data_IF_466866086462
#
_entry.id   IF_466866086462
#
_cell.length_a   1.000
_cell.length_b   1.000
_cell.length_c   1.000
_cell.angle_alpha   90.00
_cell.angle_beta   90.00
_cell.angle_gamma   90.00
#
_symmetry.space_group_name_H-M   'P 1'
#
loop_
_entity.id
_entity.type
_entity.pdbx_description
1 polymer ?
#
# COMPACT_ATOMS: atom_id res chain seq x y z
N UNK A 1 -0.37 5.84 -22.75
CA UNK A 1 -1.40 5.13 -21.97
C UNK A 1 -1.66 6.65 -21.47
N UNK A 2 -2.85 6.75 -20.93
CA UNK A 2 -3.76 8.00 -19.70
C UNK A 2 -3.51 7.30 -18.58
N UNK A 3 -2.86 7.36 -17.87
CA UNK A 3 -3.43 6.98 -15.90
C UNK A 3 -4.65 6.88 -15.72
N UNK A 4 -5.37 6.27 -15.41
CA UNK A 4 -6.53 6.48 -14.63
C UNK A 4 -6.44 7.52 -13.24
N UNK A 5 -5.27 7.21 -12.46
CA UNK A 5 -4.76 8.60 -11.62
C UNK A 5 -3.50 8.76 -11.72
N UNK A 6 -3.24 9.78 -11.41
CA UNK A 6 -1.39 10.18 -11.71
C UNK A 6 -1.34 10.93 -9.96
N UNK A 7 -0.64 10.06 -9.28
CA UNK A 7 0.05 10.06 -8.26
C UNK A 7 0.92 10.66 -8.20
N UNK A 8 1.05 12.22 -7.21
CA UNK A 8 2.02 12.82 -6.43
C UNK A 8 3.22 12.16 -6.18
N UNK A 9 4.54 12.20 -6.40
CA UNK A 9 5.67 12.32 -6.75
C UNK A 9 6.33 12.05 -4.95
N UNK A 10 6.99 11.73 -4.14
CA UNK A 10 7.63 11.52 -2.53
C UNK A 10 8.07 13.29 -2.65
N UNK A 11 8.05 13.74 -1.50
CA UNK A 11 8.12 15.27 -1.33
C UNK A 11 9.75 15.10 -1.22
N UNK A 12 10.40 16.03 -2.01
CA UNK A 12 11.98 16.27 -1.71
C UNK A 12 12.36 16.74 -0.73
N UNK A 13 11.50 17.52 -0.03
CA UNK A 13 11.36 18.26 1.55
C UNK A 13 11.65 17.20 2.52
N UNK A 14 10.86 16.04 2.37
CA UNK A 14 10.96 14.98 3.37
C UNK A 14 11.89 14.10 3.03
N UNK A 15 12.72 13.90 1.93
CA UNK A 15 13.98 13.39 1.85
C UNK A 15 15.41 14.38 2.24
N UNK A 16 15.22 15.70 2.05
CA UNK A 16 16.29 16.67 2.42
C UNK A 16 16.04 16.93 4.04
N UNK A 17 14.59 17.04 5.02
CA UNK A 17 14.42 16.53 5.86
C UNK A 17 15.13 15.02 6.69
N UNK A 18 15.19 14.29 6.22
CA UNK A 18 15.73 12.85 6.87
C UNK A 18 16.83 12.84 6.45
N UNK A 19 17.58 13.22 5.99
CA UNK A 19 19.20 13.72 5.41
C UNK A 19 19.65 14.58 6.47
N UNK A 20 19.12 15.44 6.77
CA UNK A 20 19.47 16.87 7.56
C UNK A 20 19.12 16.10 9.34
N UNK A 21 18.26 15.41 9.48
CA UNK A 21 18.29 15.04 10.94
C UNK A 21 19.53 14.27 10.69
N UNK A 22 20.17 12.81 9.78
CA UNK A 22 21.61 12.49 9.85
C UNK A 22 22.50 13.22 9.87
N UNK A 23 22.51 14.26 9.41
CA UNK A 23 23.51 14.87 8.79
C UNK A 23 24.35 15.31 10.81
N UNK A 24 22.77 16.50 11.36
CA UNK A 24 22.65 16.51 13.03
C UNK A 24 23.31 16.19 13.86
N UNK A 25 22.95 14.67 13.54
CA UNK A 25 23.06 13.47 14.33
C UNK A 25 24.93 13.29 14.60
N UNK A 26 25.69 13.21 13.51
CA UNK A 26 26.69 13.05 13.29
C UNK A 26 27.73 14.27 12.43
N UNK A 27 27.91 15.17 13.56
CA UNK A 27 28.23 16.56 12.65
C UNK A 27 29.94 16.54 12.29
N UNK A 28 30.99 15.20 13.21
CA UNK A 28 32.35 15.14 12.77
C UNK A 28 32.13 13.97 11.62
N UNK A 29 31.02 13.82 11.11
CA UNK A 29 31.21 12.79 10.25
C UNK A 29 31.28 13.23 8.60
N UNK A 30 31.84 12.93 8.10
CA UNK A 30 31.51 13.50 6.46
C UNK A 30 30.73 12.69 6.01
N UNK A 31 29.96 12.90 4.76
CA UNK A 31 28.63 13.06 4.00
C UNK A 31 28.97 11.00 3.93
N UNK A 32 29.99 10.49 3.25
CA UNK A 32 30.43 8.88 2.21
C UNK A 32 30.60 8.40 4.09
N UNK A 33 30.91 8.93 5.22
CA UNK A 33 31.19 8.05 6.18
C UNK A 33 29.55 7.61 6.99
N UNK A 34 28.54 8.65 6.72
CA UNK A 34 27.18 8.67 7.14
C UNK A 34 26.32 7.82 6.04
N UNK A 35 26.76 7.82 5.01
CA UNK A 35 26.16 6.88 3.58
C UNK A 35 26.49 5.24 4.30
N UNK A 36 28.18 5.34 4.57
CA UNK A 36 28.45 3.81 5.25
C UNK A 36 27.60 3.28 6.37
N UNK A 37 27.25 4.27 7.43
CA UNK A 37 26.54 3.54 8.20
C UNK A 37 25.36 3.48 8.52
N UNK A 38 24.67 4.26 7.30
CA UNK A 38 23.34 3.49 7.04
C UNK A 38 23.11 2.79 6.04
N UNK A 39 24.21 2.27 4.89
CA UNK A 39 24.22 1.04 3.99
C UNK A 39 24.14 -0.24 4.73
N UNK A 40 25.29 0.13 5.86
CA UNK A 40 25.39 -0.93 6.63
C UNK A 40 23.93 -1.40 7.70
N UNK A 41 23.47 -0.89 8.25
CA UNK A 41 22.22 -0.46 8.58
C UNK A 41 20.73 -1.23 7.78
N UNK A 42 21.07 -0.51 6.74
CA UNK A 42 19.60 -1.07 5.66
C UNK A 42 20.08 -2.65 5.57
N UNK A 43 21.33 -3.51 5.32
CA UNK A 43 21.22 -4.64 5.14
C UNK A 43 20.95 -5.24 6.57
N UNK A 44 21.01 -5.22 7.48
CA UNK A 44 21.18 -5.22 8.90
C UNK A 44 19.49 -5.47 8.96
N UNK A 45 18.86 -4.44 9.02
CA UNK A 45 17.22 -4.18 8.65
C UNK A 45 16.72 -5.36 7.48
N UNK A 46 16.86 -5.06 6.54
CA UNK A 46 16.51 -5.91 5.86
C UNK A 46 16.67 -7.71 5.69
N UNK A 47 18.08 -8.02 6.33
CA UNK A 47 17.78 -9.20 7.11
C UNK A 47 16.98 -9.46 8.01
N UNK A 48 16.49 -8.35 8.99
CA UNK A 48 15.80 -8.93 10.18
C UNK A 48 14.36 -8.65 9.11
N UNK A 49 14.04 -8.11 8.69
CA UNK A 49 12.58 -7.75 7.75
C UNK A 49 12.19 -9.40 6.94
N UNK A 50 13.37 -9.90 6.23
CA UNK A 50 13.42 -10.71 5.48
C UNK A 50 13.49 -12.38 5.84
N UNK A 51 14.47 -12.02 6.78
CA UNK A 51 14.89 -13.88 7.21
C UNK A 51 14.42 -14.19 8.60
N UNK A 52 14.61 -12.76 9.63
CA UNK A 52 14.44 -13.38 11.28
C UNK A 52 12.93 -12.92 11.81
N UNK A 53 12.82 -12.24 10.88
CA UNK A 53 10.93 -11.41 11.13
C UNK A 53 10.10 -11.09 12.61
N UNK A 54 11.91 -11.21 13.63
CA UNK A 54 11.52 -11.02 14.90
C UNK A 54 11.47 -9.74 15.07
N UNK A 55 10.40 -9.66 15.97
CA UNK A 55 9.55 -8.05 16.59
C UNK A 55 10.69 -8.42 18.18
N UNK A 56 11.78 -7.01 17.72
CA UNK A 56 12.56 -6.39 18.71
C UNK A 56 12.63 -4.88 18.67
N UNK A 57 11.58 -4.36 20.42
CA UNK A 57 11.38 -3.26 20.38
C UNK A 57 12.29 -2.47 20.73
N UNK A 58 13.63 -3.12 20.70
CA UNK A 58 15.04 -2.14 21.43
C UNK A 58 15.78 -1.93 20.23
N UNK A 59 15.32 -2.36 18.85
CA UNK A 59 16.30 -2.26 17.44
C UNK A 59 15.58 -1.71 16.73
N UNK A 60 13.75 -1.42 16.96
CA UNK A 60 13.14 -0.80 15.95
C UNK A 60 12.70 0.78 16.78
N UNK A 61 13.25 1.45 16.33
CA UNK A 61 12.57 2.86 16.85
C UNK A 61 13.34 2.70 18.15
N UNK A 62 13.52 2.19 18.46
CA UNK A 62 15.09 2.73 19.77
C UNK A 62 16.38 3.63 19.67
N UNK A 63 16.91 3.09 18.80
CA UNK A 63 17.81 3.69 17.99
C UNK A 63 18.48 4.73 17.27
N UNK A 64 18.78 5.75 16.99
CA UNK A 64 19.01 6.51 16.64
C UNK A 64 19.47 6.15 15.16
N UNK A 65 20.56 5.62 14.79
CA UNK A 65 20.70 5.04 13.74
C UNK A 65 19.44 4.02 12.95
N UNK A 66 18.97 3.07 13.77
CA UNK A 66 17.95 2.28 13.08
C UNK A 66 16.78 3.45 12.71
N UNK A 67 16.72 4.54 13.38
CA UNK A 67 15.43 5.51 12.83
C UNK A 67 15.86 6.43 11.49
N UNK A 68 17.32 6.51 11.63
CA UNK A 68 17.59 7.62 10.28
C UNK A 68 17.96 6.86 8.80
N UNK A 69 18.12 5.55 9.37
CA UNK A 69 18.15 4.54 8.26
C UNK A 69 16.63 4.29 7.56
N UNK A 70 15.79 4.14 8.39
CA UNK A 70 14.77 4.45 8.23
C UNK A 70 13.78 5.10 7.72
N UNK A 71 14.43 6.37 7.61
CA UNK A 71 13.44 7.57 7.30
C UNK A 71 14.32 7.65 6.20
N UNK A 72 15.71 7.50 5.62
CA UNK A 72 16.60 7.72 4.16
C UNK A 72 16.55 7.05 3.60
N UNK A 73 16.04 5.56 3.83
CA UNK A 73 15.64 4.25 2.76
C UNK A 73 14.41 3.76 2.94
N UNK A 74 13.72 3.69 4.04
CA UNK A 74 12.80 2.43 3.78
C UNK A 74 11.27 3.69 3.95
N UNK A 75 11.13 4.45 4.22
CA UNK A 75 10.28 5.34 4.50
C UNK A 75 9.48 5.63 3.29
N UNK A 76 10.20 6.01 2.21
CA UNK A 76 9.76 6.21 0.98
C UNK A 76 8.61 5.15 0.26
N UNK A 77 8.98 3.97 0.66
CA UNK A 77 8.80 1.93 -0.10
C UNK A 77 7.24 2.11 0.50
N UNK A 78 7.32 2.50 2.37
CA UNK A 78 6.08 2.48 3.12
C UNK A 78 5.18 3.80 2.48
N UNK A 79 5.36 4.65 2.87
CA UNK A 79 4.74 6.23 1.94
C UNK A 79 3.87 5.75 0.55
N UNK A 80 4.98 5.29 -0.62
CA UNK A 80 4.47 4.49 -1.62
C UNK A 80 3.24 3.71 -2.12
N UNK A 81 3.56 2.45 -0.91
CA UNK A 81 2.57 1.90 -0.87
C UNK A 81 1.52 2.13 -0.34
N UNK A 82 1.11 3.00 0.77
CA UNK A 82 0.09 3.73 1.29
C UNK A 82 -0.49 4.48 0.25
N UNK A 83 0.11 5.70 -0.48
CA UNK A 83 0.00 6.51 -1.22
C UNK A 83 -1.08 5.52 -2.23
N UNK A 84 -0.49 4.63 -2.67
CA UNK A 84 -1.43 3.45 -3.78
C UNK A 84 -2.41 2.86 -3.61
N UNK A 85 -2.75 2.36 -2.45
CA UNK A 85 -3.26 1.63 -1.83
C UNK A 85 -4.27 3.06 -1.33
N UNK A 86 -4.80 4.27 -0.82
CA UNK A 86 -5.34 5.37 -0.76
C UNK A 86 -5.63 5.94 -1.95
N UNK A 87 -5.00 6.07 -3.61
CA UNK A 87 -5.72 6.08 -4.41
C UNK A 87 -6.39 4.52 -5.01
N UNK A 88 -6.81 3.74 -4.62
CA UNK A 88 -7.14 2.93 -4.89
C UNK A 88 -8.94 3.02 -3.78
N UNK A 89 -8.70 3.36 -2.90
CA UNK A 89 -10.19 3.60 -2.05
C UNK A 89 -10.44 4.73 -2.46
N UNK A 90 -9.88 5.91 -2.85
CA UNK A 90 -10.46 7.31 -3.30
C UNK A 90 -11.16 7.00 -4.17
N UNK A 91 -10.05 6.39 -5.89
CA UNK A 91 -10.71 6.45 -7.04
C UNK A 91 -11.60 5.53 -7.61
N UNK A 92 -11.79 4.11 -6.82
CA UNK A 92 -11.90 3.15 -6.81
C UNK A 92 -13.27 2.42 -6.07
N UNK A 93 -12.88 2.08 -5.10
CA UNK A 93 -13.43 1.30 -3.91
C UNK A 93 -14.77 2.07 -3.08
N UNK A 94 -14.72 3.10 -3.30
CA UNK A 94 -15.95 4.19 -3.42
C UNK A 94 -15.56 4.58 -1.72
N UNK A 95 -14.75 4.86 -0.98
CA UNK A 95 -14.15 5.67 0.31
C UNK A 95 -14.59 7.07 -0.03
N UNK A 96 -15.70 7.76 0.53
CA UNK A 96 -15.83 8.94 0.28
C UNK A 96 -15.42 9.47 1.94
N UNK A 97 -14.80 10.92 1.39
CA UNK A 97 -14.42 12.08 2.40
C UNK A 97 -16.28 12.50 2.97
N UNK A 98 -16.32 12.87 4.50
CA UNK A 98 -17.22 12.84 4.92
C UNK A 98 -17.83 14.40 4.26
N UNK A 99 -19.13 14.84 4.39
CA UNK A 99 -19.62 16.00 3.75
C UNK A 99 -19.51 17.15 4.12
N UNK A 100 -18.70 17.41 5.69
CA UNK A 100 -18.92 18.34 6.42
C UNK A 100 -17.68 17.86 7.27
N UNK A 101 -17.38 18.90 8.02
CA UNK A 101 -16.24 18.49 9.32
C UNK A 101 -14.76 17.90 8.59
N UNK A 102 -13.91 17.82 9.87
CA UNK A 102 -12.96 16.75 9.49
C UNK A 102 -12.80 15.68 8.84
N UNK A 103 -11.30 15.23 7.90
CA UNK A 103 -11.59 14.05 8.03
C UNK A 103 -10.91 13.65 9.08
N UNK A 104 -11.07 12.48 10.04
CA UNK A 104 -10.36 11.78 10.70
C UNK A 104 -9.46 10.36 10.90
N UNK A 105 -8.22 10.72 10.73
CA UNK A 105 -7.42 9.36 10.33
C UNK A 105 -6.92 8.87 12.01
N UNK A 106 -6.64 7.88 11.32
CA UNK A 106 -5.68 7.08 12.82
C UNK A 106 -4.70 5.76 12.02
N UNK A 107 -3.87 6.03 12.41
CA UNK A 107 -2.44 5.15 11.67
C UNK A 107 -2.34 4.97 13.11
N UNK A 108 -2.27 3.66 13.38
CA UNK A 108 -1.66 2.64 14.19
C UNK A 108 -0.76 1.80 13.70
N UNK A 109 0.58 1.66 14.72
CA UNK A 109 1.88 0.86 13.98
C UNK A 109 2.48 2.29 13.87
N UNK A 110 2.21 3.70 13.83
CA UNK A 110 2.49 4.85 12.77
C UNK A 110 3.96 4.69 12.56
N UNK A 111 4.77 4.62 13.40
CA UNK A 111 6.44 4.46 13.68
C UNK A 111 6.73 5.72 13.08
N UNK A 112 7.45 6.33 12.46
CA UNK A 112 7.92 7.93 12.31
C UNK A 112 6.96 8.55 10.90
N UNK A 113 5.85 7.72 10.92
CA UNK A 113 4.24 8.54 10.34
C UNK A 113 4.35 8.21 8.50
N UNK A 114 5.32 7.11 8.38
CA UNK A 114 5.48 7.18 6.18
C UNK A 114 3.74 7.18 6.51
N UNK A 115 2.90 6.22 6.66
CA UNK A 115 1.33 5.87 6.05
C UNK A 115 0.73 7.02 6.20
N UNK A 116 0.41 7.56 7.82
CA UNK A 116 -0.22 8.50 7.86
C UNK A 116 0.12 9.84 7.09
N UNK A 117 1.23 10.21 7.30
CA UNK A 117 2.03 11.44 6.47
C UNK A 117 1.66 11.44 4.65
N UNK A 118 1.52 10.15 4.10
CA UNK A 118 1.28 10.04 3.06
C UNK A 118 -0.25 10.43 2.70
N UNK A 119 -1.36 9.97 3.32
CA UNK A 119 -2.62 10.34 3.16
C UNK A 119 -2.75 11.74 3.12
N UNK A 120 -2.17 12.71 4.09
CA UNK A 120 -2.30 14.10 4.51
C UNK A 120 -2.06 14.33 3.00
N UNK A 121 -0.63 13.86 2.61
CA UNK A 121 -0.26 14.66 1.14
C UNK A 121 -0.70 14.46 0.04
N UNK A 122 -1.29 12.74 0.38
CA UNK A 122 -2.69 12.52 -1.04
C UNK A 122 -3.39 13.63 -0.77
N UNK A 123 -4.17 13.78 0.32
CA UNK A 123 -5.01 14.82 0.35
C UNK A 123 -5.40 15.51 -0.29
N UNK A 124 -4.29 16.33 0.63
CA UNK A 124 -3.15 17.69 -0.39
C UNK A 124 -3.92 18.08 -1.88
N UNK A 125 -2.80 17.12 -2.45
CA UNK A 125 -2.61 16.85 -4.14
C UNK A 125 -3.72 16.69 -4.69
N UNK A 126 -4.68 16.27 -3.87
CA UNK A 126 -6.27 16.00 -5.02
C UNK A 126 -6.64 16.72 -4.20
N UNK A 127 -6.94 18.23 -3.89
CA UNK A 127 -7.41 19.19 -3.57
C UNK A 127 -8.46 19.11 -2.84
N UNK A 128 -8.30 17.82 -1.32
CA UNK A 128 -9.87 17.21 -0.62
C UNK A 128 -9.30 19.14 0.28
N UNK A 129 -11.05 19.71 -0.18
CA UNK A 129 -10.74 20.55 1.45
C UNK A 129 -11.21 20.59 2.39
N UNK A 130 -11.12 19.36 3.18
CA UNK A 130 -12.01 19.09 4.09
C UNK A 130 -10.67 18.92 5.09
N UNK A 131 -10.64 20.24 6.57
CA UNK A 131 -9.55 20.01 7.76
C UNK A 131 -9.59 18.23 7.75
N UNK A 132 -7.81 17.91 8.20
CA UNK A 132 -7.44 16.60 8.64
C UNK A 132 -7.04 16.29 10.00
N UNK A 133 -7.51 15.64 10.59
CA UNK A 133 -6.97 15.14 11.38
C UNK A 133 -6.07 13.79 11.48
N UNK A 134 -5.21 13.52 12.05
CA UNK A 134 -3.97 12.54 12.35
C UNK A 134 -3.95 12.18 13.53
N UNK A 135 -4.45 11.12 14.20
CA UNK A 135 -4.34 10.21 15.41
C UNK A 135 -3.09 9.07 14.86
N UNK A 136 -2.03 9.66 15.54
CA UNK A 136 -0.87 8.35 15.54
C UNK A 136 -0.82 7.64 16.67
N UNK A 137 -0.70 6.47 16.73
CA UNK A 137 -0.53 5.18 17.83
C UNK A 137 0.80 4.35 17.50
N UNK A 138 2.15 4.15 18.62
CA UNK A 138 2.76 3.48 18.42
C UNK A 138 3.60 3.44 19.87
N UNK A 139 4.20 2.11 19.91
CA UNK A 139 4.95 1.60 21.09
C UNK A 139 6.37 2.70 21.56
N UNK A 140 6.61 3.26 20.42
CA UNK A 140 8.40 3.87 20.05
C UNK A 140 7.98 5.50 20.31
N UNK A 141 7.75 5.96 21.40
CA UNK A 141 8.03 7.61 21.76
C UNK A 141 9.01 8.18 21.09
N UNK A 142 9.92 7.56 20.83
CA UNK A 142 11.29 8.20 19.79
C UNK A 142 10.65 8.35 18.32
N UNK A 143 10.46 7.28 18.09
CA UNK A 143 9.67 6.98 16.38
C UNK A 143 7.79 8.23 16.56
N UNK A 144 7.34 8.69 17.32
CA UNK A 144 6.24 9.49 17.48
C UNK A 144 7.07 11.00 17.83
N UNK A 145 8.50 11.16 18.60
CA UNK A 145 9.33 12.13 18.54
C UNK A 145 9.00 12.85 16.99
N UNK A 146 9.92 11.95 16.60
CA UNK A 146 10.36 12.02 15.33
C UNK A 146 8.92 12.39 13.95
N UNK A 147 7.50 12.06 13.90
CA UNK A 147 6.79 12.52 13.38
C UNK A 147 6.45 13.49 13.76
N UNK A 148 6.58 13.99 14.97
CA UNK A 148 5.60 15.23 15.47
C UNK A 148 6.79 16.42 15.20
N UNK A 149 8.21 16.34 15.13
CA UNK A 149 8.86 17.04 14.48
C UNK A 149 9.25 17.48 12.98
N UNK A 150 8.77 16.09 12.01
CA UNK A 150 8.50 16.07 10.35
C UNK A 150 7.17 16.54 10.38
N UNK A 151 6.28 16.54 11.12
CA UNK A 151 4.94 16.97 10.29
C UNK A 151 5.07 18.72 10.90
N UNK A 152 5.32 19.14 12.00
CA UNK A 152 5.58 20.68 12.62
C UNK A 152 6.31 21.44 11.14
N UNK A 153 7.76 21.08 11.15
CA UNK A 153 9.19 21.22 10.21
C UNK A 153 8.36 21.41 9.10
N UNK A 154 7.66 20.59 7.82
CA UNK A 154 6.94 20.79 6.73
C UNK A 154 5.34 20.53 6.74
N UNK A 155 4.94 21.70 7.27
CA UNK A 155 3.38 21.54 7.57
C UNK A 155 3.16 22.38 6.22
N UNK A 156 3.80 22.94 5.33
CA UNK A 156 3.11 23.41 3.61
C UNK A 156 3.08 22.31 2.69
N UNK A 157 3.48 20.97 3.25
CA UNK A 157 2.87 19.67 2.69
C UNK A 157 1.80 19.03 2.88
N UNK A 158 1.42 19.47 4.37
CA UNK A 158 -0.25 19.04 4.68
C UNK A 158 -0.70 20.64 5.44
N UNK A 159 -0.97 21.34 4.48
CA UNK A 159 -2.07 22.48 5.53
C UNK A 159 -3.41 22.24 5.81
N UNK A 160 -4.04 22.46 7.33
CA UNK A 160 -5.13 22.58 7.68
C UNK A 160 -4.38 21.06 8.34
N UNK A 161 -3.89 20.47 8.90
CA UNK A 161 -3.78 18.88 9.33
C UNK A 161 -3.09 19.42 10.93
N UNK A 162 -4.45 18.52 11.64
CA UNK A 162 -3.76 18.78 13.23
C UNK A 162 -3.46 17.29 13.37
N UNK A 163 -2.48 16.57 13.96
CA UNK A 163 -1.51 15.48 14.47
C UNK A 163 -1.88 15.69 16.13
N UNK A 164 -2.40 14.52 16.79
CA UNK A 164 -2.10 13.71 17.70
C UNK A 164 -1.05 12.48 18.01
N UNK A 165 -0.84 12.57 18.89
CA UNK A 165 0.16 11.27 18.99
C UNK A 165 -0.02 10.72 20.58
N UNK A 166 -0.33 9.21 20.26
CA UNK A 166 -0.11 8.08 21.71
C UNK A 166 0.81 7.19 21.67
N UNK A 167 1.62 7.35 22.87
CA UNK A 167 2.30 6.08 23.11
C UNK A 167 1.27 4.87 23.56
N UNK A 168 1.28 3.47 22.71
CA UNK A 168 0.60 2.83 22.77
C UNK A 168 0.77 1.41 22.18
N UNK A 169 1.00 0.10 22.94
CA UNK A 169 1.56 -0.92 21.57
C UNK A 169 0.07 -1.52 21.48
N UNK A 170 0.20 -1.86 20.28
CA UNK A 170 -0.80 -2.27 19.43
C UNK A 170 -1.06 -3.88 19.38
N UNK A 171 -0.17 -4.67 20.53
CA UNK A 171 -0.77 -5.95 20.69
C UNK A 171 -1.70 -5.50 22.50
N UNK A 172 -1.42 -4.59 22.90
CA UNK A 172 -1.92 -4.02 24.19
C UNK A 172 -3.99 -4.03 23.62
N UNK A 173 -4.98 -4.50 24.09
CA UNK A 173 -6.26 -4.40 24.05
C UNK A 173 -6.51 -2.90 23.38
N UNK A 174 -7.32 -2.91 22.24
CA UNK A 174 -8.01 -1.35 22.47
C UNK A 174 -8.98 -1.04 23.10
N UNK A 175 -8.32 0.27 24.10
CA UNK A 175 -9.12 0.52 25.07
C UNK A 175 -10.51 0.69 24.28
N UNK A 176 -12.04 0.39 24.65
CA UNK A 176 -13.04 1.47 24.06
C UNK A 176 -13.32 2.93 25.06
N UNK A 177 -12.13 3.13 25.26
CA UNK A 177 -12.16 4.78 25.93
C UNK A 177 -12.23 5.73 24.95
N UNK A 178 -12.10 5.49 23.87
CA UNK A 178 -12.67 6.83 22.60
C UNK A 178 -14.12 6.89 22.35
N UNK A 179 -14.73 7.68 22.29
CA UNK A 179 -16.12 8.03 21.63
C UNK A 179 -15.86 8.46 20.26
N UNK A 180 -14.87 8.58 19.69
CA UNK A 180 -13.96 8.93 18.46
C UNK A 180 -13.93 7.74 17.79
N UNK A 181 -14.66 8.48 16.52
CA UNK A 181 -14.76 7.35 15.31
C UNK A 181 -13.68 7.89 13.81
N UNK A 182 -13.01 7.32 13.33
CA UNK A 182 -12.38 7.56 12.10
C UNK A 182 -13.18 7.39 10.84
N UNK A 183 -12.38 8.11 10.08
CA UNK A 183 -12.85 7.96 8.45
C UNK A 183 -12.24 7.11 7.44
N UNK A 184 -10.67 6.97 8.30
CA UNK A 184 -9.72 6.21 7.67
C UNK A 184 -8.78 5.57 8.93
N UNK A 185 -8.86 4.39 9.08
CA UNK A 185 -7.88 3.54 9.88
C UNK A 185 -6.80 2.73 9.14
N UNK A 186 -5.39 3.33 8.99
CA UNK A 186 -4.30 2.32 8.61
C UNK A 186 -3.30 2.04 9.25
N UNK A 187 -3.48 0.67 8.75
CA UNK A 187 -1.80 -0.18 9.30
C UNK A 187 -1.18 -0.10 8.19
N UNK A 188 -0.04 0.35 8.25
CA UNK A 188 1.18 0.38 7.56
C UNK A 188 2.93 -0.65 8.15
N UNK A 189 2.34 -1.93 7.42
CA UNK A 189 3.58 -3.04 8.08
C UNK A 189 3.47 -2.96 9.46
N UNK A 190 1.78 -3.30 9.92
CA UNK A 190 2.22 -3.17 11.09
C UNK A 190 1.56 -4.56 12.21
N UNK A 191 0.65 -5.08 10.93
CA UNK A 191 -0.19 -6.10 11.22
C UNK A 191 0.50 -7.50 11.72
N UNK A 192 1.23 -7.32 10.81
CA UNK A 192 2.29 -8.61 10.85
C UNK A 192 3.35 -8.70 11.86
N UNK A 193 3.43 -7.88 12.50
CA UNK A 193 4.11 -7.88 14.16
C UNK A 193 3.16 -8.04 14.86
N UNK A 194 1.46 -8.21 14.92
CA UNK A 194 0.53 -8.68 15.97
C UNK A 194 0.68 -10.12 15.72
N UNK A 195 0.76 -10.02 14.58
CA UNK A 195 0.50 -11.70 13.73
C UNK A 195 1.25 -12.93 13.97
N UNK A 196 2.76 -12.06 13.89
CA UNK A 196 4.05 -13.07 14.20
C UNK A 196 3.94 -14.16 15.25
N UNK A 197 3.29 -13.72 16.41
CA UNK A 197 3.08 -14.62 17.48
C UNK A 197 1.31 -14.94 17.90
N UNK A 198 0.62 -14.64 16.84
CA UNK A 198 -0.69 -14.98 17.51
C UNK A 198 -1.37 -15.66 16.39
N UNK A 199 -2.43 -16.77 17.00
CA UNK A 199 -3.19 -17.68 16.02
C UNK A 199 -3.97 -16.35 15.26
N UNK A 200 -4.86 -17.56 14.07
CA UNK A 200 -5.22 -16.49 13.18
C UNK A 200 -6.64 -15.46 14.12
N UNK A 201 -7.61 -15.82 15.40
CA UNK A 201 -8.52 -15.89 15.72
C UNK A 201 -8.09 -14.36 16.59
N UNK A 202 -6.74 -14.73 17.25
CA UNK A 202 -6.38 -12.64 17.81
C UNK A 202 -6.08 -12.23 16.95
N UNK A 203 -5.69 -12.11 15.32
CA UNK A 203 -5.66 -10.95 14.79
C UNK A 203 -6.76 -10.95 14.34
N UNK A 204 -7.81 -11.78 14.27
CA UNK A 204 -9.33 -11.44 14.03
C UNK A 204 -10.03 -10.58 14.80
N UNK A 205 -9.78 -10.70 16.11
CA UNK A 205 -9.91 -10.29 17.26
C UNK A 205 -9.64 -8.91 17.60
N UNK A 206 -8.84 -8.46 17.05
CA UNK A 206 -7.85 -7.40 17.14
C UNK A 206 -8.18 -6.33 15.73
N UNK A 207 -8.66 -7.17 14.66
CA UNK A 207 -9.25 -5.99 13.33
C UNK A 207 -10.70 -5.99 13.98
N UNK A 208 -11.30 -6.33 14.38
CA UNK A 208 -12.80 -6.23 15.11
C UNK A 208 -12.83 -5.54 16.06
N UNK A 209 -12.00 -5.19 16.85
CA UNK A 209 -11.46 -3.94 17.95
C UNK A 209 -11.42 -3.10 16.97
N UNK A 210 -10.20 -2.77 16.45
CA UNK A 210 -10.16 -1.67 15.47
C UNK A 210 -11.73 -1.16 14.38
N UNK A 211 -12.19 -1.72 14.10
CA UNK A 211 -13.64 -1.53 13.66
C UNK A 211 -14.24 -1.07 14.04
N UNK A 212 -14.25 -1.04 15.88
CA UNK A 212 -15.38 -0.72 16.64
C UNK A 212 -14.59 0.89 16.46
N UNK A 213 -14.05 1.38 16.03
CA UNK A 213 -13.24 3.14 15.81
C UNK A 213 -13.69 3.45 14.35
N UNK A 214 -13.70 2.58 13.09
CA UNK A 214 -14.71 2.97 12.43
C UNK A 214 -15.72 3.91 12.49
N UNK A 215 -16.16 5.31 11.75
CA UNK A 215 -16.86 5.85 11.54
C UNK A 215 -18.10 4.83 10.65
N UNK A 216 -19.39 5.10 10.33
CA UNK A 216 -20.61 4.73 9.11
C UNK A 216 -19.32 4.77 7.57
N UNK A 217 -19.42 4.11 7.11
CA UNK A 217 -18.52 4.24 5.73
C UNK A 217 -17.19 4.78 5.64
N UNK A 218 -16.39 4.52 7.13
CA UNK A 218 -14.71 4.65 7.14
C UNK A 218 -14.29 3.24 6.62
N UNK A 219 -12.70 3.18 6.45
CA UNK A 219 -12.50 2.26 5.87
C UNK A 219 -10.95 1.97 6.48
N UNK A 220 -10.42 0.52 6.99
CA UNK A 220 -9.24 0.21 7.39
C UNK A 220 -8.40 -0.34 5.74
N UNK A 221 -7.94 0.03 6.08
CA UNK A 221 -6.65 0.52 4.60
C UNK A 221 -5.54 -0.47 5.50
N UNK A 222 -5.07 -1.56 5.29
CA UNK A 222 -4.11 -2.68 5.30
C UNK A 222 -2.88 -3.13 4.33
N UNK A 223 -1.39 -2.16 4.53
CA UNK A 223 -0.53 -3.06 3.72
C UNK A 223 0.70 -3.51 4.44
N UNK A 224 1.18 -4.41 3.99
CA UNK A 224 1.61 -6.07 4.40
C UNK A 224 3.40 -5.59 3.47
N UNK A 225 4.49 -6.40 3.65
CA UNK A 225 5.18 -6.58 2.83
C UNK A 225 4.66 -7.75 1.91
N UNK A 226 5.67 -7.72 0.93
CA UNK A 226 5.39 -9.16 -0.28
C UNK A 226 5.78 -10.19 0.35
N UNK A 227 5.60 -11.04 0.84
CA UNK A 227 5.99 -12.42 0.95
C UNK A 227 4.84 -12.86 1.26
N UNK A 228 4.84 -14.25 0.56
CA UNK A 228 3.51 -15.49 0.29
C UNK A 228 3.41 -15.46 1.86
N UNK A 229 3.82 -15.57 2.60
CA UNK A 229 3.40 -16.18 4.08
C UNK A 229 3.07 -14.64 4.61
N UNK A 230 3.27 -13.42 4.88
CA UNK A 230 2.67 -12.61 5.47
C UNK A 230 1.22 -12.22 4.61
N UNK A 231 1.21 -12.04 2.98
CA UNK A 231 0.40 -11.69 2.66
C UNK A 231 -0.78 -12.84 3.06
N UNK A 232 -0.64 -13.92 2.56
CA UNK A 232 -1.71 -15.00 3.09
C UNK A 232 -2.22 -15.22 4.51
N UNK A 233 -1.31 -14.46 5.28
CA UNK A 233 -2.13 -14.68 6.72
C UNK A 233 -2.92 -13.20 6.94
N UNK A 234 -2.43 -11.74 5.90
CA UNK A 234 -3.24 -11.34 5.88
C UNK A 234 -5.12 -11.07 5.17
N UNK A 235 -4.81 -11.80 4.47
CA UNK A 235 -5.93 -12.34 3.32
C UNK A 235 -6.91 -13.32 4.24
N UNK A 236 -6.11 -14.49 4.75
CA UNK A 236 -6.88 -15.05 6.10
C UNK A 236 -7.89 -14.50 7.00
N UNK A 237 -7.20 -13.20 7.47
CA UNK A 237 -7.41 -12.09 8.64
C UNK A 237 -8.73 -11.83 7.42
N UNK A 238 -8.54 -11.20 6.85
CA UNK A 238 -9.57 -10.58 5.78
C UNK A 238 -10.50 -11.13 5.30
N UNK A 239 -10.42 -12.45 5.19
CA UNK A 239 -11.74 -13.32 4.67
C UNK A 239 -12.23 -13.73 5.71
N UNK A 240 -11.80 -14.24 7.09
CA UNK A 240 -12.41 -14.27 8.65
C UNK A 240 -13.52 -13.30 9.17
N UNK A 241 -12.79 -12.27 9.49
CA UNK A 241 -13.68 -10.63 9.47
C UNK A 241 -14.47 -10.53 8.44
N UNK A 242 -14.75 -10.84 7.36
CA UNK A 242 -15.72 -10.23 6.33
C UNK A 242 -16.67 -11.39 5.75
N UNK A 243 -16.24 -12.39 6.09
CA UNK A 243 -17.13 -13.71 6.06
C UNK A 243 -17.89 -14.79 7.06
N UNK A 244 -16.86 -14.46 7.82
CA UNK A 244 -17.26 -15.87 9.19
C UNK A 244 -17.96 -14.39 10.17
N UNK A 245 -16.93 -13.27 10.55
CA UNK A 245 -18.15 -12.39 11.69
C UNK A 245 -18.93 -11.98 10.95
N UNK A 246 -19.01 -11.08 9.87
CA UNK A 246 -19.58 -10.61 8.63
C UNK A 246 -19.65 -9.17 9.53
N UNK A 247 -18.53 -8.78 10.10
CA UNK A 247 -18.93 -7.28 10.91
C UNK A 247 -18.19 -6.54 9.83
N UNK A 248 -17.42 -6.57 8.79
CA UNK A 248 -16.60 -5.88 8.08
C UNK A 248 -16.70 -6.75 6.62
N UNK A 249 -16.72 -5.87 5.81
CA UNK A 249 -17.14 -6.11 4.10
C UNK A 249 -15.35 -5.63 3.35
N UNK A 250 -14.79 -6.46 3.15
CA UNK A 250 -13.72 -6.67 1.59
C UNK A 250 -13.94 -6.16 0.77
N UNK A 251 -13.11 -5.05 0.23
CA UNK A 251 -13.24 -3.93 -0.34
C UNK A 251 -11.93 -4.48 -1.64
N UNK A 252 -11.24 -4.49 -1.03
CA UNK A 252 -10.07 -4.99 -1.97
C UNK A 252 -8.95 -6.20 -1.21
N UNK A 253 -8.29 -6.96 -2.35
CA UNK A 253 -7.96 -6.44 -3.58
C UNK A 253 -8.91 -7.24 -4.79
N UNK A 254 -9.50 -7.99 -4.01
CA UNK A 254 -10.58 -8.27 -5.48
C UNK A 254 -12.42 -7.97 -5.33
N UNK A 255 -13.01 -8.72 -6.18
CA UNK A 255 -14.40 -8.11 -6.35
C UNK A 255 -15.48 -8.72 -5.03
N UNK A 256 -16.73 -7.97 -4.96
CA UNK A 256 -17.51 -8.37 -4.90
C UNK A 256 -17.92 -9.05 -3.22
N UNK A 257 -16.74 -8.57 -2.20
CA UNK A 257 -16.29 -9.17 -1.30
C UNK A 257 -15.75 -10.24 -0.82
N UNK A 258 -15.13 -10.49 -2.35
CA UNK A 258 -14.81 -11.96 -2.13
C UNK A 258 -13.14 -12.42 -1.48
N UNK A 259 -13.22 -13.76 -0.49
CA UNK A 259 -12.14 -14.30 -0.21
C UNK A 259 -10.93 -14.00 -1.06
N UNK A 260 -9.64 -14.32 -0.87
CA UNK A 260 -8.48 -14.17 -2.03
C UNK A 260 -8.64 -15.73 -2.37
N UNK A 261 -8.88 -15.59 -3.70
CA UNK A 261 -8.79 -16.60 -4.40
C UNK A 261 -6.97 -17.27 -4.93
N UNK A 262 -6.03 -16.87 -4.61
CA UNK A 262 -5.27 -17.04 -4.44
C UNK A 262 -4.45 -17.90 -2.98
N UNK A 263 -5.10 -17.55 -2.14
CA UNK A 263 -4.93 -18.46 -0.47
C UNK A 263 -5.32 -20.05 -0.85
N UNK A 264 -6.19 -19.79 -1.71
CA UNK A 264 -7.59 -21.21 -1.73
C UNK A 264 -7.00 -21.87 -2.86
N UNK A 265 -6.14 -21.42 -3.69
CA UNK A 265 -5.56 -22.23 -4.96
C UNK A 265 -4.68 -23.03 -5.27
N UNK A 266 -4.30 -23.30 -5.82
CA UNK A 266 -2.63 -24.52 -6.24
C UNK A 266 -2.27 -23.32 -6.95
N UNK A 267 -2.56 -22.34 -6.98
CA UNK A 267 -1.78 -20.76 -7.40
C UNK A 267 -0.27 -20.85 -7.09
N UNK A 268 1.00 -20.85 -8.88
CA UNK A 268 1.59 -20.38 -7.99
C UNK A 268 1.85 -18.71 -8.19
N UNK A 269 0.93 -18.36 -8.09
CA UNK A 269 0.77 -17.07 -7.33
C UNK A 269 0.41 -16.44 -6.28
N UNK A 270 0.88 -15.74 -5.55
CA UNK A 270 0.13 -14.95 -4.20
C UNK A 270 -0.06 -13.30 -4.33
N UNK A 271 -1.00 -13.21 -3.85
CA UNK A 271 -1.73 -11.73 -3.55
C UNK A 271 -0.93 -10.69 -2.70
N UNK A 272 -0.27 -9.94 -3.95
CA UNK A 272 0.47 -9.28 -3.65
C UNK A 272 0.41 -7.96 -5.10
N UNK A 273 0.58 -6.40 -4.66
CA UNK A 273 0.77 -5.21 -5.68
C UNK A 273 2.54 -5.61 -6.13
N UNK A 274 3.10 -5.28 -7.50
CA UNK A 274 4.03 -5.02 -7.84
C UNK A 274 3.63 -3.49 -8.43
N UNK A 275 4.14 -2.23 -7.98
CA UNK A 275 3.91 -0.96 -9.33
C UNK A 275 5.40 -0.89 -9.14
N UNK A 276 5.64 -0.11 -10.55
CA UNK A 276 6.95 0.95 -10.55
C UNK A 276 7.05 2.15 -9.73
N UNK A 277 8.09 2.18 -9.07
CA UNK A 277 8.74 3.18 -8.28
C UNK A 277 10.06 4.19 -9.22
N UNK A 278 9.57 5.22 -8.54
CA UNK A 278 10.77 6.03 -8.70
C UNK A 278 11.55 6.39 -7.49
N UNK A 279 12.50 6.01 -6.66
CA UNK A 279 13.33 6.04 -5.76
C UNK A 279 13.74 7.67 -5.64
N UNK A 280 13.65 8.26 -4.31
CA UNK A 280 14.12 9.30 -4.24
C UNK A 280 15.76 9.67 -4.86
N UNK A 281 16.48 10.62 -4.91
CA UNK A 281 17.19 10.57 -5.73
C UNK A 281 19.14 9.92 -4.16
N UNK A 282 18.44 10.65 -3.15
CA UNK A 282 19.52 10.00 -1.85
C UNK A 282 19.14 8.50 -1.67
N UNK A 283 17.71 7.70 -1.37
CA UNK A 283 17.45 6.74 -1.79
C UNK A 283 18.66 5.49 -2.87
N UNK A 284 18.58 5.99 -4.31
CA UNK A 284 19.48 5.99 -5.05
C UNK A 284 20.91 5.08 -4.81
N UNK A 285 21.52 6.98 -4.63
CA UNK A 285 22.99 6.89 -3.73
C UNK A 285 22.73 5.75 -2.40
N UNK A 286 22.40 5.54 -1.40
CA UNK A 286 22.68 4.96 -0.49
C UNK A 286 22.58 3.20 -0.95
N UNK A 287 21.77 2.96 -2.29
CA UNK A 287 21.57 1.90 -2.82
C UNK A 287 22.03 1.45 -4.03
N UNK A 288 23.01 2.29 -4.38
CA UNK A 288 24.00 1.84 -5.62
C UNK A 288 24.79 0.90 -5.42
N UNK A 289 26.06 0.96 -4.16
CA UNK A 289 26.29 -0.23 -3.43
C UNK A 289 25.51 -1.78 -3.02
N UNK A 290 24.76 -1.15 -3.10
CA UNK A 290 23.71 -2.84 -2.31
C UNK A 290 23.03 -3.31 -3.44
N UNK A 291 22.72 -3.12 -4.45
CA UNK A 291 22.12 -3.38 -5.31
C UNK A 291 20.63 -4.18 -5.02
N UNK A 292 19.88 -3.22 -4.25
CA UNK A 292 18.56 -4.37 -3.96
C UNK A 292 18.06 -3.34 -5.02
N UNK A 293 16.54 -4.32 -4.95
CA UNK A 293 15.51 -3.43 -6.03
C UNK A 293 14.83 -2.52 -5.04
N UNK A 294 14.63 -1.21 -5.68
CA UNK A 294 14.03 0.00 -5.14
C UNK A 294 13.18 0.60 -6.00
N UNK A 295 13.55 -0.07 -7.91
CA UNK A 295 12.54 0.02 -8.79
C UNK A 295 11.12 0.43 -8.56
N UNK A 296 10.79 -0.73 -7.96
CA UNK A 296 9.16 -0.88 -7.74
C UNK A 296 9.14 -1.30 -5.79
N UNK A 297 7.61 -1.09 -6.23
CA UNK A 297 6.96 -1.21 -4.33
C UNK A 297 6.42 -2.48 -4.53
N UNK A 298 6.19 -3.30 -3.61
CA UNK A 298 5.92 -4.51 -3.69
C UNK A 298 5.28 -4.76 -2.05
N UNK A 299 3.65 -4.88 -2.32
CA UNK A 299 3.40 -4.89 -1.18
C UNK A 299 1.59 -5.86 -1.00
N UNK A 300 1.54 -6.48 -0.16
CA UNK A 300 0.01 -6.83 0.17
C UNK A 300 -0.86 -6.24 0.62
N UNK A 301 -2.22 -6.07 0.28
CA UNK A 301 -2.76 -5.09 0.48
C UNK A 301 -4.24 -5.58 0.66
N UNK A 302 -4.73 -5.28 1.89
CA UNK A 302 -6.69 -5.40 2.35
C UNK A 302 -7.27 -3.83 2.34
N UNK A 303 -8.56 -3.99 2.31
CA UNK A 303 -9.27 -3.20 2.55
C UNK A 303 -10.89 -3.62 3.23
N UNK A 304 -11.14 -2.86 4.40
CA UNK A 304 -11.61 -3.36 5.05
C UNK A 304 -12.84 -2.45 5.28
N UNK A 305 -14.44 -2.53 5.56
CA UNK A 305 -15.27 -1.46 5.60
C UNK A 305 -16.72 -1.93 6.44
N UNK A 306 -16.99 -1.50 6.98
CA UNK A 306 -18.72 -1.66 7.23
C UNK A 306 -19.39 -1.81 6.12
N UNK A 307 -19.37 -1.07 5.57
CA UNK A 307 -20.22 -0.61 4.05
C UNK A 307 -19.97 -1.83 2.94
N UNK A 308 -20.94 -2.02 2.61
CA UNK A 308 -20.91 -3.68 1.25
C UNK A 308 -19.60 -2.74 0.25
N UNK A 309 -19.08 -3.49 -0.51
CA UNK A 309 -18.43 -3.03 -1.32
C UNK A 309 -19.57 -2.68 -2.67
N UNK A 310 -19.53 -1.69 -3.91
CA UNK A 310 -20.07 -1.74 -4.69
C UNK A 310 -20.25 -3.12 -5.82
N UNK A 311 -21.56 -3.30 -6.00
CA UNK A 311 -21.26 -4.65 -7.10
C UNK A 311 -20.45 -4.55 -8.56
N UNK A 312 -19.63 -5.47 -8.76
CA UNK A 312 -18.75 -5.86 -10.12
C UNK A 312 -19.64 -6.38 -10.53
N UNK A 313 -19.39 -6.53 -11.91
CA UNK A 313 -19.52 -7.98 -12.64
C UNK A 313 -19.06 -9.06 -11.84
N UNK A 314 -19.98 -10.52 -11.93
CA UNK A 314 -19.72 -11.39 -11.57
C UNK A 314 -18.73 -12.81 -12.92
N UNK A 315 -18.20 -12.11 -13.40
CA UNK A 315 -17.59 -12.54 -14.69
C UNK A 315 -16.31 -12.63 -15.21
N UNK A 316 -15.84 -12.65 -16.13
CA UNK A 316 -14.35 -12.41 -16.83
C UNK A 316 -14.45 -10.69 -17.43
N UNK A 317 -15.64 -10.03 -17.18
CA UNK A 317 -15.45 -8.63 -18.34
C UNK A 317 -14.82 -7.69 -17.29
N UNK A 318 -14.15 -8.09 -16.07
CA UNK A 318 -13.45 -7.67 -14.96
C UNK A 318 -12.75 -8.09 -14.55
N UNK A 319 -11.25 -7.95 -14.62
CA UNK A 319 -10.01 -8.24 -13.84
C UNK A 319 -9.04 -7.60 -13.05
N UNK A 320 -8.67 -8.24 -11.95
CA UNK A 320 -7.41 -7.45 -11.62
C UNK A 320 -6.21 -7.99 -12.18
N UNK A 321 -5.22 -7.57 -12.79
CA UNK A 321 -3.90 -8.17 -13.29
C UNK A 321 -3.00 -8.75 -11.84
N UNK A 322 -2.42 -10.12 -11.60
CA UNK A 322 -1.76 -10.16 -10.85
C UNK A 322 -0.67 -11.08 -11.58
N UNK A 323 -0.29 -11.36 -12.45
CA UNK A 323 0.87 -11.71 -13.33
C UNK A 323 1.58 -9.98 -13.81
N UNK A 324 3.02 -10.78 -13.87
CA UNK A 324 3.86 -9.91 -15.34
C UNK A 324 2.73 -9.78 -16.67
N UNK A 325 2.77 -8.63 -17.17
CA UNK A 325 2.25 -8.74 -18.29
C UNK A 325 3.54 -9.34 -19.74
N UNK A 326 2.96 -10.25 -20.20
CA UNK A 326 4.12 -11.67 -20.87
C UNK A 326 3.53 -10.80 -22.14
N UNK A 327 4.89 -10.43 -23.34
CA UNK A 327 4.82 -9.95 -24.60
C UNK A 327 5.86 -11.61 -25.50
N UNK A 328 4.83 -12.29 -26.26
CA UNK A 328 5.06 -13.43 -27.05
C UNK A 328 5.47 -12.64 -28.34
N UNK A 329 5.66 -13.95 -29.30
CA UNK A 329 5.64 -13.85 -31.06
C UNK A 329 4.15 -14.22 -30.61
N UNK A 330 3.49 -13.26 -31.13
CA UNK A 330 2.00 -13.04 -31.92
C UNK A 330 1.17 -12.79 -31.00
N UNK A 331 1.31 -12.87 -29.66
CA UNK A 331 0.46 -12.14 -28.64
C UNK A 331 0.89 -11.30 -27.41
N UNK A 332 0.24 -10.66 -26.80
CA UNK A 332 0.43 -10.36 -25.21
C UNK A 332 -0.54 -10.64 -24.64
N UNK A 333 -0.23 -11.24 -23.34
CA UNK A 333 -1.09 -11.83 -22.33
C UNK A 333 -0.58 -11.75 -20.73
N UNK A 334 -1.50 -12.04 -19.90
CA UNK A 334 -1.71 -11.64 -18.53
C UNK A 334 -2.27 -12.15 -17.66
N UNK A 335 -1.92 -12.53 -16.44
CA UNK A 335 -3.46 -13.31 -16.04
C UNK A 335 -4.10 -12.59 -14.62
N UNK A 336 -5.38 -12.54 -14.63
CA UNK A 336 -6.01 -11.62 -14.00
C UNK A 336 -7.03 -12.81 -13.02
N UNK A 337 -7.27 -12.28 -11.84
CA UNK A 337 -8.47 -13.10 -10.75
C UNK A 337 -9.78 -11.79 -11.48
N UNK A 338 -10.44 -12.17 -11.64
CA UNK A 338 -11.89 -11.72 -12.56
C UNK A 338 -13.09 -11.70 -11.23
N UNK A 339 -14.34 -11.22 -11.98
CA UNK A 339 -15.18 -10.63 -10.85
C UNK A 339 -15.44 -11.73 -9.99
N UNK A 340 -15.86 -12.96 -11.15
CA UNK A 340 -16.32 -14.35 -10.40
C UNK A 340 -15.49 -14.96 -9.52
N UNK A 341 -14.56 -14.21 -9.38
CA UNK A 341 -13.26 -14.69 -8.02
C UNK A 341 -12.14 -15.63 -8.89
N UNK A 342 -12.60 -16.21 -10.86
CA UNK A 342 -11.82 -17.25 -10.86
C UNK A 342 -9.99 -16.69 -11.65
N UNK A 343 -9.13 -17.42 -11.99
CA UNK A 343 -8.22 -16.66 -12.10
C UNK A 343 -8.80 -17.23 -14.05
N UNK A 344 -8.23 -16.49 -14.57
CA UNK A 344 -8.01 -16.31 -16.21
C UNK A 344 -7.10 -16.01 -16.89
N UNK A 345 -6.82 -16.37 -18.06
CA UNK A 345 -5.45 -15.74 -19.06
C UNK A 345 -6.24 -14.85 -19.79
N UNK A 346 -5.94 -13.76 -20.11
CA UNK A 346 -6.23 -12.28 -20.98
C UNK A 346 -5.17 -12.55 -22.07
N UNK A 347 -5.48 -12.45 -23.19
CA UNK A 347 -5.00 -13.00 -24.37
C UNK A 347 -5.23 -11.90 -25.71
N UNK A 348 -4.35 -11.08 -25.74
CA UNK A 348 -4.61 -10.22 -27.50
C UNK A 348 -3.08 -10.18 -28.03
N UNK A 349 -4.11 -10.71 -29.47
CA UNK A 349 -3.06 -11.06 -30.92
C UNK A 349 -2.27 -9.75 -31.41
N UNK A 350 -1.15 -9.56 -31.15
CA UNK A 350 -0.27 -8.54 -31.65
C UNK A 350 -0.33 -7.87 -32.99
N UNK A 351 -0.94 -8.65 -34.12
CA UNK A 351 -1.35 -8.56 -35.21
C UNK A 351 -2.00 -7.39 -35.36
N UNK A 352 -3.15 -7.25 -34.61
CA UNK A 352 -4.42 -6.61 -34.52
C UNK A 352 -4.20 -5.37 -33.73
N UNK A 353 -2.95 -5.00 -33.48
CA UNK A 353 -2.62 -3.94 -32.38
C UNK A 353 -1.47 -3.05 -33.21
N UNK A 354 -1.73 -1.88 -33.13
CA UNK A 354 -0.63 -0.78 -33.81
C UNK A 354 0.75 -0.95 -32.56
N UNK A 355 1.38 -0.38 -33.13
CA UNK A 355 2.74 -0.18 -32.22
C UNK A 355 2.86 0.44 -31.04
N UNK A 356 1.27 1.51 -31.09
CA UNK A 356 1.72 2.20 -29.27
C UNK A 356 0.74 1.49 -28.86
N UNK A 357 -0.63 0.75 -29.39
CA UNK A 357 -0.94 -0.10 -28.47
C UNK A 357 -0.67 -1.22 -27.71
N UNK A 358 0.47 -1.59 -28.29
CA UNK A 358 1.56 -2.68 -27.70
C UNK A 358 2.19 -2.36 -26.82
N UNK A 359 2.60 -0.56 -26.88
CA UNK A 359 3.63 0.02 -25.69
C UNK A 359 2.49 -0.14 -24.38
N UNK A 360 1.22 0.61 -24.76
CA UNK A 360 0.54 1.01 -23.62
C UNK A 360 -0.04 -0.37 -22.62
N UNK A 361 -0.04 -1.87 -23.65
CA UNK A 361 -0.26 -3.08 -22.70
C UNK A 361 0.72 -3.41 -22.17
N UNK A 362 1.74 -3.38 -22.32
CA UNK A 362 2.92 -3.92 -21.91
C UNK A 362 3.63 -2.89 -20.78
N UNK A 363 2.50 -1.88 -20.38
CA UNK A 363 3.28 -0.79 -19.31
C UNK A 363 1.84 -1.09 -18.61
N UNK A 364 0.95 -1.85 -18.27
CA UNK A 364 -0.01 -2.90 -17.02
C UNK A 364 1.28 -3.18 -15.82
N UNK A 365 0.56 -2.60 -14.98
CA UNK A 365 1.48 -3.62 -13.94
C UNK A 365 0.42 -4.81 -13.09
N UNK A 366 0.84 -5.65 -12.78
CA UNK A 366 0.36 -5.96 -11.38
C UNK A 366 -0.84 -5.18 -10.94
N UNK A 367 -1.57 -5.32 -10.50
CA UNK A 367 -2.40 -4.26 -9.37
C UNK A 367 -3.76 -3.88 -10.45
N UNK A 368 -3.67 -3.33 -11.03
CA UNK A 368 -4.19 -2.61 -12.30
C UNK A 368 -5.44 -3.82 -12.42
N UNK A 369 -6.65 -3.13 -12.61
CA UNK A 369 -7.82 -3.47 -13.13
C UNK A 369 -8.23 -2.90 -14.12
N UNK A 370 -8.91 -3.98 -14.92
CA UNK A 370 -9.50 -3.62 -16.36
C UNK A 370 -10.85 -4.11 -16.46
N UNK A 371 -11.62 -3.34 -17.30
CA UNK A 371 -13.18 -3.99 -18.14
C UNK A 371 -12.40 -4.34 -19.11
N UNK A 372 -13.33 -5.62 -19.50
CA UNK A 372 -13.03 -6.26 -21.10
C UNK A 372 -14.00 -6.42 -21.54
N UNK A 373 -14.51 -5.59 -22.27
CA UNK A 373 -15.56 -5.74 -22.94
C UNK A 373 -15.85 -6.59 -24.15
N UNK A 374 -16.45 -7.68 -24.73
CA UNK A 374 -16.90 -8.57 -25.88
C UNK A 374 -15.51 -9.72 -25.82
N UNK A 375 -15.25 -9.61 -24.28
CA UNK A 375 -14.66 -11.18 -24.16
C UNK A 375 -14.71 -12.30 -24.65
N UNK A 376 -13.89 -13.32 -25.54
CA UNK A 376 -14.57 -14.37 -25.80
C UNK A 376 -13.73 -15.77 -25.08
N UNK A 377 -14.19 -17.00 -24.74
CA UNK A 377 -13.72 -17.78 -24.17
C UNK A 377 -12.93 -18.29 -25.39
N UNK A 378 -11.40 -18.74 -25.03
CA UNK A 378 -11.08 -19.41 -26.23
C UNK A 378 -11.27 -21.04 -26.46
N UNK A 379 -9.98 -21.67 -26.98
CA UNK A 379 -10.37 -23.55 -26.88
C UNK A 379 -10.08 -24.08 -25.62
N UNK A 380 -9.46 -23.17 -24.32
CA UNK A 380 -9.33 -23.45 -22.74
C UNK A 380 -10.29 -22.45 -21.91
N UNK A 381 -11.13 -23.63 -21.15
CA UNK A 381 -11.76 -22.13 -20.54
C UNK A 381 -11.42 -21.08 -19.84
N UNK A 382 -10.45 -21.44 -19.28
CA UNK A 382 -9.43 -20.33 -18.64
C UNK A 382 -8.89 -19.26 -18.98
N UNK A 383 -8.97 -19.60 -20.41
CA UNK A 383 -8.27 -18.60 -21.33
C UNK A 383 -9.39 -17.42 -22.22
N UNK A 384 -8.87 -16.18 -22.20
CA UNK A 384 -10.26 -14.98 -22.27
C UNK A 384 -9.04 -14.31 -23.65
N UNK A 385 -10.13 -14.34 -24.96
CA UNK A 385 -9.56 -13.56 -26.20
C UNK A 385 -9.90 -12.37 -25.84
N UNK A 386 -9.03 -10.88 -26.28
CA UNK A 386 -9.47 -10.08 -26.22
C UNK A 386 -9.80 -9.00 -27.98
N UNK A 387 -10.85 -9.23 -28.55
CA UNK A 387 -10.67 -8.95 -29.84
C UNK A 387 -10.38 -7.87 -30.40
N UNK A 388 -10.19 -7.12 -29.74
CA UNK A 388 -9.50 -5.73 -30.14
C UNK A 388 -8.81 -4.83 -29.13
N UNK A 389 -8.03 -3.92 -28.95
CA UNK A 389 -7.72 -2.91 -28.45
C UNK A 389 -8.73 -1.78 -27.50
N UNK A 390 -9.92 -1.21 -28.35
CA UNK A 390 -11.11 -0.54 -27.61
C UNK A 390 -12.01 -1.37 -26.93
N UNK A 391 -11.69 -2.50 -26.69
CA UNK A 391 -12.49 -3.96 -25.86
C UNK A 391 -12.25 -3.40 -24.23
N UNK A 392 -11.18 -2.81 -24.00
CA UNK A 392 -10.39 -2.75 -23.05
C UNK A 392 -10.45 -1.24 -22.09
N UNK A 393 -10.54 -1.35 -21.16
CA UNK A 393 -11.25 0.06 -20.67
C UNK A 393 -9.71 -0.54 -18.83
N UNK A 394 -9.58 0.50 -18.31
CA UNK A 394 -8.67 0.64 -17.08
C UNK A 394 -9.40 1.58 -16.02
N UNK A 395 -10.07 1.01 -15.31
CA UNK A 395 -10.95 2.32 -14.59
C UNK A 395 -9.65 1.97 -13.05
N UNK A 396 -8.92 1.38 -12.94
CA UNK A 396 -7.99 1.96 -12.25
C UNK A 396 -6.83 1.36 -12.73
N UNK A 397 -5.93 2.04 -12.84
CA UNK A 397 -4.38 2.25 -13.61
C UNK A 397 -3.21 3.32 -12.97
N UNK A 398 -3.47 3.47 -11.86
CA UNK A 398 -2.66 4.82 -11.53
C UNK A 398 -1.04 4.65 -11.38
N UNK A 399 -0.57 5.39 -11.45
CA UNK A 399 0.76 6.06 -12.07
C UNK A 399 1.51 7.07 -11.43
N UNK A 400 2.89 7.14 -10.94
CA UNK A 400 3.70 8.11 -10.30
C UNK A 400 3.68 9.40 -11.37
N UNK A 401 3.44 10.59 -11.28
CA UNK A 401 3.75 12.07 -11.92
C UNK A 401 4.95 12.34 -12.10
N UNK A 402 5.56 11.61 -13.26
CA UNK A 402 7.41 11.51 -13.68
C UNK A 402 7.28 13.56 -13.84
N UNK A 403 6.44 14.29 -13.59
CA UNK A 403 6.79 15.50 -14.55
C UNK A 403 7.50 16.40 -13.16
N UNK A 404 6.95 15.29 -11.83
CA UNK A 404 7.27 16.57 -10.40
C UNK A 404 8.72 16.11 -10.25
N UNK A 405 9.79 15.39 -11.00
CA UNK A 405 10.93 15.44 -10.56
C UNK A 405 11.97 15.89 -11.83
N UNK A 406 11.50 16.74 -12.77
CA UNK A 406 12.47 17.67 -13.79
C UNK A 406 12.53 19.01 -12.88
#
# INVERSE_FOLDING_TARGET
MKPSLSLPAYPSELEDWWWNQALQKWPECGEEKILNLIRKEVIRQSDRFNKTRSFDPQSYGARDLSLLTYGNFFFPRTWSAMAMSMAEAFSYRGWNKPKKGPIRVLDIGSGSGASGLSVLYFLKKFNVPNPVTLDAWDYSGKSLAFLKNIHSKNSQLWPQTKLTTKRTDIRDPIQKRTKQRFDLILLGYSLNEISQCAELEESVNKIESIADLLSPNGFIIITEPADKNTCSALHSVAAAVSTDSKKLFNHAPYFNGLRCPLNESASHYYSHEVRKNRPPPRVERINQPLGLETHQVKFGMAMLSTKQPQPQPKDFSVCRIVSPVSKKKGTISFIGIAGDGLEYRYEIQRRILHPDQIKILTKLERGDILNVDSGEFGTDKNRIRIPSFTSISWPFSPRWDIREYN
#
